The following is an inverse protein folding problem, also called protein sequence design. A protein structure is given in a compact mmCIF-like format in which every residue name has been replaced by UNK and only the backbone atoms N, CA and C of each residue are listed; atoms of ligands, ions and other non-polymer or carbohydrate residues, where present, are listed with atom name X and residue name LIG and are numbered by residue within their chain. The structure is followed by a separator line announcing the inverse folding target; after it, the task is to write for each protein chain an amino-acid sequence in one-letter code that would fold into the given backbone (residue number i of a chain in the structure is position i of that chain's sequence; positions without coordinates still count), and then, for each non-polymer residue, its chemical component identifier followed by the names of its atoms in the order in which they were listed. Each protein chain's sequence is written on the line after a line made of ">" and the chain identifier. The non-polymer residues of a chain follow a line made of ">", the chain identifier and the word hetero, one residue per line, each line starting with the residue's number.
data_IF_373308872501
#
_entry.id   IF_373308872501
#
_cell.length_a   1.000
_cell.length_b   1.000
_cell.length_c   1.000
_cell.angle_alpha   90.00
_cell.angle_beta   90.00
_cell.angle_gamma   90.00
#
_symmetry.space_group_name_H-M   'P 1'
#
loop_
_entity.id
_entity.type
_entity.pdbx_description
1 polymer ?
#
# COMPACT_ATOMS: atom_id res chain seq x y z
N UNK A 1 -1.66 9.95 -3.01
CA UNK A 1 -0.62 10.04 -1.80
C UNK A 1 0.01 11.43 -2.07
N UNK A 2 0.25 11.51 -0.60
CA UNK A 2 1.04 13.27 -0.31
C UNK A 2 2.05 12.69 -0.90
N UNK A 3 3.06 14.39 -1.59
CA UNK A 3 4.47 14.19 -1.86
C UNK A 3 5.41 13.57 -1.08
N UNK A 4 5.10 13.82 0.56
CA UNK A 4 5.75 13.59 2.07
C UNK A 4 5.72 11.85 2.12
N UNK A 5 4.69 11.28 1.73
CA UNK A 5 4.68 10.18 2.16
C UNK A 5 5.83 9.52 0.99
N UNK A 6 5.03 9.94 -0.47
CA UNK A 6 6.23 9.23 -1.64
C UNK A 6 7.77 9.24 -1.19
N UNK A 7 8.27 10.45 -1.20
CA UNK A 7 9.43 10.65 -0.58
C UNK A 7 10.16 9.68 0.41
N UNK A 8 9.24 9.56 1.69
CA UNK A 8 9.32 8.56 2.79
C UNK A 8 9.44 7.13 1.93
N UNK A 9 8.74 6.78 1.21
CA UNK A 9 8.97 5.45 0.63
C UNK A 9 9.93 5.71 -0.50
N UNK A 10 10.39 6.38 -0.93
CA UNK A 10 11.79 6.27 -1.93
C UNK A 10 13.14 5.60 -0.86
N UNK A 11 13.03 6.36 0.09
CA UNK A 11 14.21 6.33 0.82
C UNK A 11 14.54 4.73 1.97
N UNK A 12 12.78 4.17 1.44
CA UNK A 12 13.13 2.90 1.93
C UNK A 12 13.73 1.53 1.39
N UNK A 13 14.28 0.65 1.98
CA UNK A 13 14.96 -0.60 1.02
C UNK A 13 13.71 -1.84 0.28
N UNK A 14 14.29 -2.40 -0.56
CA UNK A 14 13.05 -3.42 -0.97
C UNK A 14 12.40 -3.60 -0.27
N UNK A 15 13.05 -4.56 1.35
CA UNK A 15 12.60 -5.49 2.13
C UNK A 15 11.51 -4.93 3.15
N UNK A 16 11.91 -3.39 3.36
CA UNK A 16 11.12 -2.43 4.22
C UNK A 16 9.81 -2.13 3.15
N UNK A 17 9.61 -2.08 2.17
CA UNK A 17 8.98 -1.77 1.49
C UNK A 17 7.97 -2.75 1.00
N UNK A 18 8.67 -4.05 0.91
CA UNK A 18 7.26 -5.36 0.76
C UNK A 18 6.79 -5.61 2.47
N UNK A 19 7.64 -5.36 3.36
CA UNK A 19 7.12 -5.44 5.03
C UNK A 19 5.60 -4.43 4.93
N UNK A 20 5.87 -3.07 3.98
CA UNK A 20 4.48 -2.11 4.15
C UNK A 20 3.64 -3.15 3.57
N UNK A 21 3.86 -3.57 2.09
CA UNK A 21 3.07 -4.37 1.30
C UNK A 21 2.32 -5.19 1.74
N UNK A 22 3.00 -5.89 2.57
CA UNK A 22 1.81 -7.50 3.46
C UNK A 22 1.18 -6.33 4.99
N UNK A 23 2.07 -5.60 5.42
CA UNK A 23 0.75 -4.60 6.44
C UNK A 23 -0.16 -3.92 5.61
N UNK A 24 -0.04 -3.26 4.85
CA UNK A 24 -1.25 -2.55 3.77
C UNK A 24 -2.62 -4.12 3.24
N UNK A 25 -1.77 -4.93 2.81
CA UNK A 25 -2.80 -6.16 2.63
C UNK A 25 -3.01 -6.64 3.61
N UNK A 26 -3.34 -6.45 4.57
CA UNK A 26 -3.95 -7.00 6.20
C UNK A 26 -4.54 -6.18 6.56
N UNK A 27 -4.66 -4.89 6.25
CA UNK A 27 -5.26 -3.42 6.83
C UNK A 27 -6.56 -3.81 5.83
N UNK A 28 -6.54 -4.18 4.52
CA UNK A 28 -7.41 -4.54 3.39
C UNK A 28 -8.47 -5.08 3.92
N UNK A 29 -7.75 -6.52 4.20
CA UNK A 29 -8.81 -7.63 4.50
C UNK A 29 -9.39 -7.92 5.80
N UNK A 30 -8.60 -6.59 6.91
CA UNK A 30 -9.37 -6.56 7.99
C UNK A 30 -10.75 -5.85 7.76
N UNK A 31 -10.49 -4.61 6.52
CA UNK A 31 -11.84 -3.86 6.75
C UNK A 31 -12.65 -4.63 5.58
N UNK A 32 -11.86 -5.38 4.75
CA UNK A 32 -13.33 -6.20 4.49
C UNK A 32 -13.91 -7.20 4.62
N UNK A 33 -13.62 -7.26 5.89
CA UNK A 33 -13.95 -8.60 7.18
C UNK A 33 -14.91 -7.96 7.43
N UNK A 34 -14.64 -7.09 8.64
CA UNK A 34 -15.16 -5.62 8.73
C UNK A 34 -16.38 -5.16 8.36
N UNK A 35 -16.37 -5.00 7.12
CA UNK A 35 -17.61 -4.26 5.99
C UNK A 35 -18.35 -5.04 5.62
N UNK A 36 -17.87 -6.71 5.92
CA UNK A 36 -18.76 -7.83 5.51
C UNK A 36 -20.20 -8.27 7.33
N UNK A 37 -18.96 -8.04 7.88
CA UNK A 37 -19.90 -8.26 9.24
C UNK A 37 -20.52 -6.88 10.00
N UNK A 38 -20.06 -5.82 9.57
CA UNK A 38 -20.67 -4.77 10.24
C UNK A 38 -21.61 -3.85 9.16
N UNK A 39 -22.01 -4.65 8.04
CA UNK A 39 -22.57 -3.97 6.84
C UNK A 39 -22.30 -2.95 6.61
N UNK A 40 -20.98 -2.49 6.74
CA UNK A 40 -20.34 -1.01 6.25
C UNK A 40 -20.66 -0.86 4.34
N UNK A 41 -21.12 0.23 4.16
CA UNK A 41 -20.96 0.49 2.52
C UNK A 41 -20.12 1.42 2.30
N UNK A 42 -19.56 1.48 3.02
CA UNK A 42 -17.97 2.79 2.90
C UNK A 42 -16.79 1.90 2.26
N UNK A 43 -16.47 1.75 1.40
CA UNK A 43 -15.62 1.23 0.74
C UNK A 43 -14.12 2.45 0.39
N UNK A 44 -14.14 3.58 0.58
CA UNK A 44 -13.31 4.39 0.45
C UNK A 44 -12.09 3.99 0.62
N UNK A 45 -11.96 3.75 2.31
CA UNK A 45 -10.65 3.69 2.83
C UNK A 45 -10.13 2.11 2.31
N UNK A 46 -10.53 0.97 1.52
CA UNK A 46 -10.16 0.14 1.26
C UNK A 46 -9.42 0.60 -0.19
N UNK A 47 -10.17 1.28 -1.44
CA UNK A 47 -9.86 1.82 -2.76
C UNK A 47 -8.70 2.59 -1.98
N UNK A 48 -8.47 3.46 -1.27
CA UNK A 48 -7.58 4.51 -0.36
C UNK A 48 -6.31 3.72 -0.77
N UNK A 49 -5.91 2.49 -0.11
CA UNK A 49 -5.65 1.51 0.80
C UNK A 49 -5.17 0.79 -0.34
N UNK A 50 -5.82 0.07 -1.16
CA UNK A 50 -5.42 -0.48 -2.53
C UNK A 50 -4.41 0.19 -3.51
N UNK A 51 -5.02 1.68 -3.78
CA UNK A 51 -3.88 2.57 -4.42
C UNK A 51 -2.65 2.48 -3.51
N UNK A 52 -2.37 3.35 -2.18
CA UNK A 52 -1.31 2.58 -2.10
C UNK A 52 -0.28 1.74 -1.79
N UNK A 53 -1.20 0.58 -2.02
CA UNK A 53 -0.06 -0.86 -2.40
C UNK A 53 -0.06 -0.87 -3.76
N UNK A 54 -0.67 -0.03 -4.66
CA UNK A 54 -0.14 -0.33 -6.01
C UNK A 54 0.58 0.50 -6.26
N UNK A 55 1.09 1.33 -5.30
CA UNK A 55 2.20 2.64 -5.70
C UNK A 55 3.59 1.80 -5.46
N UNK A 56 3.12 1.82 -3.94
CA UNK A 56 4.53 0.56 -3.35
C UNK A 56 4.85 -0.59 -4.16
N UNK A 57 3.82 -1.48 -4.65
CA UNK A 57 4.75 -2.26 -5.38
C UNK A 57 5.39 -2.12 -7.07
N UNK A 58 4.58 -0.83 -7.32
CA UNK A 58 5.33 -0.02 -8.38
C UNK A 58 6.83 0.33 -8.32
N UNK A 59 7.03 0.68 -7.06
CA UNK A 59 8.16 0.97 -6.87
C UNK A 59 9.13 0.18 -6.24
N UNK A 60 8.53 -1.10 -5.79
CA UNK A 60 9.73 -2.09 -5.48
C UNK A 60 9.95 -2.93 -6.99
N UNK A 61 8.97 -2.56 -8.02
CA UNK A 61 9.79 -2.98 -8.91
C UNK A 61 10.51 -2.43 -9.87
N UNK A 62 10.49 -1.01 -9.72
CA UNK A 62 11.76 -0.06 -10.11
C UNK A 62 12.77 -0.22 -9.59
N UNK A 63 13.09 -0.07 -8.64
CA UNK A 63 14.27 -0.47 -7.62
C UNK A 63 15.06 -2.06 -8.14
N UNK A 64 13.98 -2.82 -8.31
CA UNK A 64 14.29 -4.10 -8.95
C UNK A 64 15.08 -4.63 -10.04
N UNK A 65 14.46 -3.20 -10.85
CA UNK A 65 15.04 -3.62 -12.12
C UNK A 65 16.15 -2.10 -12.51
N UNK A 66 16.55 -1.38 -11.57
CA UNK A 66 17.99 -0.67 -11.35
C UNK A 66 17.58 0.55 -11.90
N UNK A 67 15.94 0.91 -12.19
CA UNK A 67 15.22 1.72 -12.83
C UNK A 67 15.65 3.52 -11.90
N UNK A 68 16.29 4.40 -12.58
CA UNK A 68 16.41 5.78 -11.88
C UNK A 68 15.44 5.77 -10.72
N UNK A 69 15.21 5.66 -9.17
CA UNK A 69 14.36 5.64 -8.72
C UNK A 69 14.53 7.37 -8.56
#
# INVERSE_FOLDING_TARGET
>A
MKKNEKKSLLEKSIPQLQKLEGDLNREIEVLRVKRFTEQNKNTRSIGALRNKRAVIGSMIRQKELGGAV
#
